data_IF_374595757260
#
_entry.id   IF_374595757260
#
_cell.length_a   1.000
_cell.length_b   1.000
_cell.length_c   1.000
_cell.angle_alpha   90.00
_cell.angle_beta   90.00
_cell.angle_gamma   90.00
#
_symmetry.space_group_name_H-M   'P 1'
#
loop_
_entity.id
_entity.type
_entity.pdbx_description
1 polymer ?
#
# COMPACT_ATOMS: atom_id res chain seq x y z
N UNK A 1 17.25 3.55 19.64
CA UNK A 1 17.39 5.36 18.95
C UNK A 1 15.94 5.11 17.82
N UNK A 2 14.56 5.18 17.88
CA UNK A 2 13.63 5.08 16.86
C UNK A 2 14.39 5.99 15.71
N UNK A 3 14.14 4.89 14.62
CA UNK A 3 13.82 6.28 13.19
C UNK A 3 13.04 6.76 13.56
N UNK A 4 12.77 8.03 12.36
CA UNK A 4 11.55 8.91 12.43
C UNK A 4 11.40 8.13 10.77
N UNK A 5 10.38 7.50 10.69
CA UNK A 5 10.10 7.41 9.48
C UNK A 5 10.00 8.83 8.45
N UNK A 6 9.69 9.19 7.75
CA UNK A 6 10.11 10.86 6.65
C UNK A 6 8.63 10.53 6.66
N UNK A 7 7.45 9.88 6.34
CA UNK A 7 6.44 9.65 5.65
C UNK A 7 5.29 9.55 6.86
N UNK A 8 5.88 9.94 8.27
CA UNK A 8 4.97 10.44 9.54
C UNK A 8 4.54 11.33 9.89
N UNK A 9 3.44 11.78 10.46
CA UNK A 9 3.33 12.56 11.40
C UNK A 9 3.63 12.50 12.50
N UNK A 10 4.31 13.77 13.28
CA UNK A 10 4.76 13.88 14.24
C UNK A 10 4.12 13.54 15.83
N UNK A 11 3.37 13.23 15.79
CA UNK A 11 2.57 12.81 17.25
C UNK A 11 2.46 11.62 17.56
N UNK A 12 2.99 10.56 17.02
CA UNK A 12 2.88 9.29 16.42
C UNK A 12 3.63 8.24 17.75
N UNK A 13 3.11 7.58 18.63
CA UNK A 13 3.59 6.70 19.71
C UNK A 13 3.92 5.53 18.85
N UNK A 14 5.55 5.60 19.86
CA UNK A 14 6.40 3.58 19.65
C UNK A 14 5.83 2.90 21.02
N UNK A 15 5.70 1.86 20.53
CA UNK A 15 5.55 0.86 21.50
C UNK A 15 6.57 -0.52 21.60
N UNK A 16 7.49 -1.00 22.35
CA UNK A 16 7.99 -2.09 22.79
C UNK A 16 6.95 -2.90 22.78
N UNK A 17 6.71 -3.75 22.16
CA UNK A 17 6.44 -5.07 22.71
C UNK A 17 7.56 -6.09 22.94
N UNK A 18 7.11 -7.03 24.01
CA UNK A 18 8.66 -7.45 24.11
C UNK A 18 9.51 -8.11 23.64
N UNK A 19 9.07 -8.40 22.08
CA UNK A 19 9.68 -9.03 21.59
C UNK A 19 9.68 -8.63 20.17
N UNK A 20 9.07 -7.63 19.51
CA UNK A 20 9.07 -6.91 18.28
C UNK A 20 8.52 -5.10 18.39
N UNK A 21 9.18 -4.16 17.78
CA UNK A 21 9.35 -2.98 18.02
C UNK A 21 8.13 -2.96 17.05
N UNK A 22 7.17 -2.00 17.44
CA UNK A 22 5.42 -2.00 17.00
C UNK A 22 5.78 -0.37 16.97
N UNK A 23 4.73 -0.08 15.96
CA UNK A 23 4.77 1.31 15.52
C UNK A 23 3.20 1.50 15.66
N UNK A 24 2.26 2.09 16.45
CA UNK A 24 0.95 2.23 16.76
C UNK A 24 1.04 4.09 16.36
N UNK A 25 0.16 3.96 15.16
CA UNK A 25 -0.15 5.78 14.17
C UNK A 25 -1.25 5.56 13.41
N UNK A 26 -1.93 6.50 13.51
CA UNK A 26 -2.59 7.48 12.15
C UNK A 26 -1.39 8.53 11.40
N UNK A 27 -1.66 8.60 10.17
CA UNK A 27 -0.88 9.52 9.38
C UNK A 27 -0.12 8.91 8.60
N UNK A 28 -0.13 8.15 7.37
CA UNK A 28 0.89 7.69 6.76
C UNK A 28 0.47 8.31 5.23
N UNK A 29 1.03 8.10 4.10
CA UNK A 29 0.90 7.91 2.53
C UNK A 29 1.64 7.29 2.32
N UNK A 30 1.09 6.31 1.34
CA UNK A 30 1.60 5.07 0.95
C UNK A 30 2.10 5.19 -0.29
N UNK A 31 2.55 4.38 -1.33
CA UNK A 31 3.22 4.62 -2.42
C UNK A 31 2.85 3.49 -3.35
N UNK A 32 2.71 2.83 -4.21
CA UNK A 32 2.26 1.80 -5.17
C UNK A 32 2.75 1.83 -6.54
N UNK A 33 3.68 1.86 -7.27
CA UNK A 33 4.22 1.62 -8.67
C UNK A 33 3.99 0.36 -9.16
N UNK A 34 2.44 -0.21 -10.48
CA UNK A 34 2.81 -0.84 -11.61
C UNK A 34 3.12 -1.27 -12.54
N UNK A 35 3.42 -1.68 -13.55
CA UNK A 35 3.84 -1.76 -14.93
C UNK A 35 2.34 -1.32 -15.78
N UNK A 36 2.07 -0.43 -16.25
CA UNK A 36 1.40 -0.32 -17.41
C UNK A 36 1.39 -1.16 -18.48
N UNK A 37 0.03 -2.07 -18.24
CA UNK A 37 -0.31 -2.79 -19.45
C UNK A 37 -2.07 -2.66 -19.63
N UNK A 38 -2.27 -3.45 -20.90
CA UNK A 38 -3.63 -3.55 -21.55
C UNK A 38 -4.78 -3.53 -19.72
N UNK A 39 -4.13 -4.61 -18.89
CA UNK A 39 -5.05 -4.85 -17.49
C UNK A 39 -5.36 -3.72 -16.95
N UNK A 40 -4.86 -2.68 -17.18
CA UNK A 40 -5.33 -1.46 -16.24
C UNK A 40 -6.18 -0.78 -17.07
N UNK A 41 -6.63 -1.25 -18.47
CA UNK A 41 -7.78 -0.33 -18.53
C UNK A 41 -9.29 -0.75 -18.40
N UNK A 42 -10.19 -0.36 -18.62
CA UNK A 42 -11.54 -1.01 -18.50
C UNK A 42 -12.14 -1.51 -17.20
N UNK A 43 -10.88 -1.47 -16.17
CA UNK A 43 -11.17 -1.48 -14.90
C UNK A 43 -11.38 -0.39 -13.72
N UNK A 44 -12.45 -0.48 -13.52
CA UNK A 44 -12.49 0.47 -12.13
C UNK A 44 -11.49 0.59 -11.14
N UNK A 45 -11.07 1.67 -10.22
CA UNK A 45 -10.43 1.80 -9.37
C UNK A 45 -10.31 1.05 -8.37
N UNK A 46 -11.81 0.86 -7.94
CA UNK A 46 -12.26 -0.07 -7.16
C UNK A 46 -11.23 -1.55 -7.31
N UNK A 47 -11.64 -1.86 -8.29
CA UNK A 47 -11.02 -3.32 -9.27
C UNK A 47 -9.96 -3.14 -8.86
N UNK A 48 -8.97 -2.11 -9.25
CA UNK A 48 -7.55 -1.50 -9.81
C UNK A 48 -6.88 -2.13 -7.89
N UNK A 49 -7.55 -1.39 -6.98
CA UNK A 49 -7.51 -1.07 -5.43
C UNK A 49 -7.02 -2.40 -5.36
N UNK A 50 -8.02 -3.52 -5.26
CA UNK A 50 -8.77 -4.58 -4.92
C UNK A 50 -7.00 -5.32 -5.32
N UNK A 51 -7.07 -5.75 -6.37
CA UNK A 51 -6.00 -6.16 -7.47
C UNK A 51 -4.74 -5.63 -7.21
N UNK A 52 -4.54 -4.87 -5.85
CA UNK A 52 -2.72 -4.61 -5.22
C UNK A 52 -2.72 -5.40 -4.21
N UNK A 53 -3.68 -6.54 -3.64
CA UNK A 53 -4.05 -7.15 -2.67
C UNK A 53 -3.45 -8.57 -3.51
N UNK A 54 -2.17 -9.65 -3.07
CA UNK A 54 -2.45 -10.51 -3.62
C UNK A 54 -2.29 -11.95 -3.26
N UNK A 55 -3.04 -12.57 -3.80
CA UNK A 55 -3.01 -14.38 -3.23
C UNK A 55 -1.55 -14.54 -3.60
N UNK A 56 -0.93 -15.34 -2.62
CA UNK A 56 0.04 -15.63 -2.22
C UNK A 56 0.72 -17.18 -3.47
N UNK A 57 0.93 -17.07 -4.46
CA UNK A 57 1.31 -18.44 -5.09
C UNK A 57 2.32 -19.05 -4.77
N UNK A 58 3.21 -18.88 -3.81
CA UNK A 58 4.67 -19.21 -3.63
C UNK A 58 6.00 -18.79 -4.61
N UNK A 59 5.44 -18.35 -5.93
CA UNK A 59 6.44 -17.97 -6.64
C UNK A 59 7.11 -16.43 -6.75
N UNK A 60 6.46 -15.34 -6.02
CA UNK A 60 7.30 -13.92 -5.10
C UNK A 60 8.37 -14.16 -4.05
N UNK A 61 8.95 -13.39 -4.18
CA UNK A 61 9.73 -12.70 -2.62
C UNK A 61 8.87 -13.23 -1.48
N UNK A 62 8.29 -12.49 -1.09
CA UNK A 62 7.64 -12.40 0.62
C UNK A 62 6.55 -13.35 0.69
N UNK A 63 6.53 -14.46 -0.68
CA UNK A 63 5.35 -15.28 -0.83
C UNK A 63 5.81 -16.47 -0.54
N UNK A 64 7.02 -16.71 -0.36
CA UNK A 64 8.04 -17.78 0.60
C UNK A 64 7.74 -17.42 2.19
N UNK A 65 7.70 -16.41 2.58
CA UNK A 65 7.88 -15.97 4.13
C UNK A 65 6.55 -16.19 4.58
N UNK A 66 5.24 -15.76 4.23
CA UNK A 66 4.08 -15.77 5.03
C UNK A 66 3.05 -16.59 3.88
N UNK A 67 3.04 -17.95 3.87
CA UNK A 67 2.28 -18.77 2.72
C UNK A 67 0.87 -18.67 3.51
N UNK A 68 -0.04 -18.64 2.29
CA UNK A 68 -1.47 -18.65 2.43
C UNK A 68 -1.64 -17.54 2.92
N UNK A 69 -1.16 -16.15 2.92
CA UNK A 69 -1.51 -14.70 3.66
C UNK A 69 -1.76 -14.05 2.16
N UNK A 70 -2.78 -13.16 1.84
CA UNK A 70 -3.16 -11.83 1.12
C UNK A 70 -2.09 -10.73 1.64
N UNK A 71 -1.27 -10.25 0.46
CA UNK A 71 -0.29 -9.13 0.64
C UNK A 71 -0.12 -8.25 -0.32
N UNK A 72 0.05 -6.92 0.39
CA UNK A 72 0.52 -5.63 -0.50
C UNK A 72 1.72 -4.94 -0.72
N UNK A 73 2.41 -4.88 -1.53
CA UNK A 73 3.57 -3.97 -1.48
C UNK A 73 3.71 -2.42 -1.42
N UNK A 74 3.96 -1.82 -0.76
CA UNK A 74 4.04 -0.38 -1.26
C UNK A 74 5.28 0.34 -0.91
N UNK A 75 5.55 1.56 -0.60
CA UNK A 75 6.79 2.29 -0.56
C UNK A 75 6.22 3.78 0.16
N UNK A 76 6.95 4.14 1.05
CA UNK A 76 6.78 5.48 1.66
C UNK A 76 6.54 7.23 0.51
N UNK A 77 7.38 6.39 -0.27
CA UNK A 77 7.13 7.63 -1.41
C UNK A 77 7.15 7.34 -2.92
N UNK A 78 6.81 8.33 -3.88
CA UNK A 78 6.55 7.90 -5.21
C UNK A 78 8.27 7.38 -5.98
N UNK A 79 9.02 8.35 -5.09
CA UNK A 79 10.64 7.78 -5.85
C UNK A 79 10.49 6.76 -5.92
N UNK A 80 10.98 6.00 -4.42
CA UNK A 80 11.15 4.88 -3.98
C UNK A 80 10.57 3.73 -4.79
N UNK A 81 8.81 3.98 -4.76
CA UNK A 81 7.98 2.93 -5.44
C UNK A 81 8.12 2.82 -6.83
N UNK A 82 8.93 3.63 -7.41
CA UNK A 82 9.30 3.91 -8.92
C UNK A 82 10.70 3.32 -9.33
N UNK A 83 11.89 3.40 -8.07
CA UNK A 83 13.05 2.34 -8.23
C UNK A 83 12.48 1.06 -7.94
N UNK A 84 11.32 0.44 -7.13
CA UNK A 84 11.46 -0.93 -7.10
C UNK A 84 10.96 -1.72 -8.11
N UNK A 85 10.22 -0.85 -9.05
CA UNK A 85 9.89 -1.21 -10.20
C UNK A 85 10.95 -1.52 -11.32
N UNK A 86 11.82 -0.38 -11.13
CA UNK A 86 12.60 -0.21 -11.84
C UNK A 86 13.79 -1.86 -11.72
N UNK A 87 14.19 -2.10 -10.97
CA UNK A 87 14.89 -3.07 -10.23
C UNK A 87 14.24 -4.66 -11.45
N UNK A 88 13.06 -4.40 -11.15
CA UNK A 88 12.58 -6.01 -12.15
C UNK A 88 12.41 -5.73 -13.03
N UNK A 89 13.25 -4.79 -14.11
CA UNK A 89 12.97 -4.98 -15.71
C UNK A 89 11.84 -3.97 -16.13
N UNK A 90 11.37 -3.40 -15.75
CA UNK A 90 10.42 -2.58 -15.94
C UNK A 90 10.49 -1.61 -17.21
N UNK A 91 9.33 -1.74 -18.34
CA UNK A 91 9.13 -0.65 -18.64
C UNK A 91 9.08 0.82 -18.10
N UNK A 92 9.29 1.94 -18.84
CA UNK A 92 9.10 3.45 -18.39
C UNK A 92 7.67 3.99 -18.06
N UNK A 93 6.50 3.34 -18.27
CA UNK A 93 4.93 3.60 -18.40
C UNK A 93 4.04 2.91 -16.99
N UNK A 94 4.08 3.24 -16.24
CA UNK A 94 3.64 2.77 -14.90
C UNK A 94 1.88 3.18 -14.30
N UNK A 95 1.48 2.31 -13.86
CA UNK A 95 0.16 3.61 -12.97
C UNK A 95 0.87 3.03 -11.04
N UNK A 96 0.28 4.43 -11.01
CA UNK A 96 0.87 4.83 -9.08
C UNK A 96 -0.32 5.05 -8.70
N UNK A 97 -0.36 4.24 -7.29
CA UNK A 97 -1.32 4.44 -6.44
C UNK A 97 -1.12 5.16 -5.51
N UNK A 98 -1.19 6.39 -5.12
CA UNK A 98 -1.27 6.89 -3.73
C UNK A 98 -2.66 6.82 -2.81
N UNK A 99 -1.96 5.79 -1.50
CA UNK A 99 -2.54 5.54 -0.42
C UNK A 99 -2.68 6.37 0.64
N UNK A 100 -3.67 6.19 1.39
CA UNK A 100 -3.72 6.60 3.10
C UNK A 100 -4.00 5.62 3.88
N UNK A 101 -3.73 5.56 5.39
CA UNK A 101 -4.22 5.24 6.58
C UNK A 101 -5.95 5.82 6.53
N UNK A 102 -7.18 5.10 6.58
CA UNK A 102 -8.59 6.00 6.15
C UNK A 102 -8.70 6.56 7.88
N UNK A 103 -8.23 5.77 8.82
CA UNK A 103 -8.59 6.43 9.64
C UNK A 103 -8.33 7.31 9.95
N UNK A 104 -6.97 8.33 9.04
CA UNK A 104 -6.14 9.77 9.21
C UNK A 104 -7.21 10.64 8.74
N UNK A 105 -8.37 10.10 7.75
CA UNK A 105 -8.97 11.08 6.92
C UNK A 105 -10.09 11.99 8.05
N UNK A 106 -10.30 12.79 8.53
CA UNK A 106 -11.28 13.84 8.81
C UNK A 106 -12.63 12.94 8.09
N UNK A 107 -13.00 12.60 7.46
CA UNK A 107 -14.48 11.63 6.71
C UNK A 107 -13.48 9.97 6.58
N UNK A 108 -13.83 9.19 7.71
CA UNK A 108 -13.11 7.87 7.27
C UNK A 108 -14.15 7.31 6.52
N UNK A 109 -13.68 6.26 6.04
CA UNK A 109 -14.92 5.53 4.65
C UNK A 109 -14.86 4.16 5.11
N UNK A 110 -14.09 4.09 5.92
CA UNK A 110 -13.66 2.48 6.65
C UNK A 110 -14.07 2.47 7.55
N UNK A 111 -15.14 1.60 8.37
CA UNK A 111 -15.53 1.28 9.60
C UNK A 111 -15.26 0.88 10.73
N UNK A 112 -12.79 0.23 10.36
CA UNK A 112 -12.07 0.17 11.31
C UNK A 112 -11.35 1.50 11.75
N UNK A 113 -11.63 2.56 13.05
CA UNK A 113 -10.99 3.15 13.32
C UNK A 113 -9.62 2.82 13.92
N UNK A 114 -9.30 1.53 14.11
CA UNK A 114 -8.10 1.41 14.91
C UNK A 114 -6.77 1.70 13.96
N UNK A 115 -5.68 2.37 14.47
CA UNK A 115 -4.54 2.61 14.13
C UNK A 115 -3.76 1.25 13.58
N UNK A 116 -2.38 1.80 12.52
CA UNK A 116 -1.85 0.84 11.83
C UNK A 116 -1.22 0.32 12.87
N UNK A 117 -1.19 -0.95 13.62
CA UNK A 117 0.11 -1.80 13.80
C UNK A 117 1.06 -1.82 12.87
N UNK A 118 2.62 -1.62 12.77
CA UNK A 118 3.63 -1.58 12.23
C UNK A 118 4.74 -2.36 13.15
N UNK A 119 5.37 -3.13 12.43
CA UNK A 119 6.28 -3.39 12.56
C UNK A 119 7.55 -2.96 12.33
N UNK A 120 8.50 -2.36 12.97
CA UNK A 120 9.54 -2.03 11.97
C UNK A 120 10.90 -2.85 11.97
N UNK A 121 10.82 -3.73 10.47
CA UNK A 121 11.60 -4.62 10.08
C UNK A 121 13.11 -4.48 10.20
N UNK A 122 13.57 -2.98 10.20
CA UNK A 122 14.70 -2.57 10.05
C UNK A 122 15.61 -3.27 11.68
N UNK A 123 14.71 -3.00 12.42
CA UNK A 123 15.11 -3.09 14.10
C UNK A 123 15.69 -4.67 14.24
N UNK A 124 14.89 -5.17 13.32
CA UNK A 124 15.32 -7.03 13.58
C UNK A 124 15.47 -7.23 12.19
N UNK A 125 16.33 -6.78 11.46
CA UNK A 125 17.17 -7.47 10.50
C UNK A 125 15.95 -8.22 9.28
N UNK A 126 14.77 -7.68 9.08
CA UNK A 126 13.83 -8.09 8.18
C UNK A 126 14.24 -7.91 6.77
N UNK A 127 14.97 -6.85 6.54
CA UNK A 127 15.48 -6.78 4.79
C UNK A 127 16.54 -7.97 4.18
N UNK A 128 17.46 -7.94 5.45
CA UNK A 128 18.28 -9.32 5.06
C UNK A 128 17.64 -10.61 4.81
N UNK A 129 16.95 -10.96 5.69
CA UNK A 129 15.53 -12.51 5.92
C UNK A 129 14.89 -12.34 4.91
N UNK A 130 15.14 -11.19 4.35
CA UNK A 130 14.12 -11.25 2.66
C UNK A 130 14.85 -11.25 1.64
N UNK A 131 15.91 -10.69 1.86
CA UNK A 131 17.37 -11.25 0.82
C UNK A 131 17.06 -12.51 0.62
N UNK A 132 17.66 -13.24 1.82
CA UNK A 132 17.61 -14.79 1.47
C UNK A 132 16.66 -15.28 0.95
N UNK A 133 15.82 -14.98 1.10
CA UNK A 133 14.58 -15.73 0.86
C UNK A 133 14.51 -15.55 -0.99
N UNK A 134 15.29 -14.23 -1.06
CA UNK A 134 15.10 -14.20 -2.71
C UNK A 134 15.85 -14.73 -3.90
N UNK A 135 17.10 -15.14 -2.60
CA UNK A 135 18.22 -15.84 -3.07
C UNK A 135 18.02 -16.85 -2.97
N UNK A 136 17.03 -18.06 -2.50
CA UNK A 136 17.04 -19.23 -2.06
C UNK A 136 17.93 -19.58 -1.14
N UNK A 137 18.34 -19.06 -0.06
CA UNK A 137 19.56 -19.20 1.03
C UNK A 137 18.59 -19.33 1.93
N UNK A 138 18.42 -20.74 3.25
CA UNK A 138 17.97 -20.87 3.75
C UNK A 138 18.16 -20.12 5.11
N UNK A 139 17.16 -19.63 6.05
CA UNK A 139 17.24 -18.85 7.35
C UNK A 139 17.83 -19.33 8.61
N UNK A 140 18.45 -19.03 9.03
CA UNK A 140 18.92 -19.65 10.51
C UNK A 140 17.80 -19.45 11.56
N UNK A 141 17.85 -20.18 12.87
CA UNK A 141 16.74 -20.24 13.60
C UNK A 141 16.19 -19.53 14.26
N UNK A 142 17.11 -17.64 14.51
CA UNK A 142 16.82 -16.73 14.78
C UNK A 142 15.67 -16.12 13.99
N UNK A 143 16.38 -16.24 12.75
CA UNK A 143 15.30 -15.44 11.82
C UNK A 143 14.11 -16.53 11.66
N UNK A 144 13.70 -17.68 11.80
CA UNK A 144 12.65 -18.23 11.85
C UNK A 144 11.86 -17.90 13.12
N UNK A 145 12.64 -17.32 14.24
CA UNK A 145 11.24 -17.47 15.42
C UNK A 145 10.86 -16.14 15.18
N UNK A 146 11.66 -15.01 14.53
CA UNK A 146 11.40 -13.72 13.92
C UNK A 146 10.15 -13.55 13.28
N UNK A 147 10.25 -14.57 11.99
CA UNK A 147 9.05 -15.01 11.45
C UNK A 147 7.75 -15.55 12.20
N UNK A 148 7.99 -16.01 13.19
CA UNK A 148 7.31 -17.08 14.11
C UNK A 148 6.29 -15.86 14.66
N UNK A 149 7.15 -14.80 15.70
CA UNK A 149 6.88 -13.65 15.86
C UNK A 149 6.08 -12.91 15.39
N UNK A 150 6.50 -12.01 14.06
CA UNK A 150 5.62 -11.52 13.48
C UNK A 150 4.40 -11.90 13.09
N UNK A 151 4.23 -13.16 12.90
CA UNK A 151 2.93 -13.87 12.46
C UNK A 151 2.32 -14.21 13.76
N UNK A 152 3.03 -14.34 14.57
CA UNK A 152 1.89 -14.31 16.15
C UNK A 152 1.48 -13.19 16.70
N UNK A 153 2.10 -12.09 16.84
CA UNK A 153 1.31 -10.45 16.42
C UNK A 153 0.42 -9.88 15.65
N UNK A 154 0.36 -10.47 14.48
CA UNK A 154 -0.44 -9.86 13.11
C UNK A 154 -0.43 -8.50 13.48
N UNK A 155 0.99 -7.92 12.84
CA UNK A 155 0.58 -6.55 12.66
C UNK A 155 0.13 -6.37 11.32
N UNK A 156 -0.81 -5.00 11.09
CA UNK A 156 -1.26 -4.79 9.76
C UNK A 156 -0.06 -4.13 8.52
N UNK A 157 1.23 -4.15 9.19
CA UNK A 157 2.40 -3.87 8.16
C UNK A 157 3.65 -4.28 8.87
N UNK A 158 4.21 -4.31 7.74
CA UNK A 158 5.87 -4.04 8.32
C UNK A 158 6.54 -3.69 7.41
N UNK A 159 7.85 -2.40 7.91
CA UNK A 159 8.31 -1.73 7.25
C UNK A 159 9.65 -2.07 7.77
N UNK A 160 10.37 -1.75 6.39
CA UNK A 160 11.85 -1.98 5.63
C UNK A 160 12.51 -1.08 4.94
N UNK A 161 13.67 -1.16 5.11
CA UNK A 161 14.70 -0.35 3.91
C UNK A 161 14.45 -1.02 2.96
N UNK A 162 14.49 0.07 1.52
CA UNK A 162 14.28 -0.59 0.21
C UNK A 162 15.65 -0.94 -0.33
N UNK A 163 15.75 -2.05 -0.44
CA UNK A 163 17.31 -2.65 -1.86
C UNK A 163 17.33 -1.64 -2.64
N UNK A 164 16.37 -1.32 -3.61
CA UNK A 164 16.24 -0.08 -4.90
C UNK A 164 16.51 1.02 -4.49
N UNK A 165 15.63 1.56 -3.50
CA UNK A 165 16.90 3.17 -2.72
C UNK A 165 16.39 2.72 -1.43
N UNK A 166 18.01 2.51 -1.11
CA UNK A 166 18.40 2.74 0.58
C UNK A 166 18.10 3.85 1.46
N UNK A 167 18.25 4.99 0.64
CA UNK A 167 16.72 6.10 1.79
C UNK A 167 15.30 5.72 1.82
N UNK A 168 15.08 4.77 1.18
CA UNK A 168 13.88 4.85 0.97
C UNK A 168 13.18 3.76 2.16
N UNK A 169 11.72 3.48 2.10
CA UNK A 169 10.94 2.89 2.92
C UNK A 169 9.87 1.61 2.66
N UNK A 170 9.92 0.55 2.34
CA UNK A 170 9.02 -0.36 1.99
C UNK A 170 8.19 -0.57 2.65
N UNK A 171 6.78 -0.73 2.72
CA UNK A 171 5.71 -1.50 3.23
C UNK A 171 5.31 -2.84 3.13
N UNK A 172 5.52 -3.62 4.00
CA UNK A 172 4.33 -4.91 3.43
C UNK A 172 3.41 -5.26 4.66
N UNK A 173 2.29 -4.69 3.55
CA UNK A 173 0.59 -5.04 4.04
C UNK A 173 0.30 -6.18 4.18
N UNK A 174 -0.37 -6.57 5.35
CA UNK A 174 -1.00 -7.86 5.20
C UNK A 174 -2.27 -7.94 5.15
N UNK A 175 -3.35 -8.31 4.75
CA UNK A 175 -4.61 -8.49 4.36
C UNK A 175 -5.70 -7.50 5.05
N UNK A 176 -5.21 -7.59 6.60
CA UNK A 176 -6.08 -6.99 7.68
C UNK A 176 -5.50 -5.86 7.18
N UNK A 177 -4.66 -4.93 6.91
CA UNK A 177 -3.97 -3.81 7.33
C UNK A 177 -4.16 -2.91 5.89
N UNK A 178 -4.10 -3.95 4.58
CA UNK A 178 -4.21 -3.02 3.58
C UNK A 178 -6.01 -2.56 3.39
N UNK A 179 -6.27 -3.52 4.21
CA UNK A 179 -8.52 -2.99 4.32
C UNK A 179 -8.73 -1.87 4.98
N UNK A 180 -7.56 -1.15 5.60
CA UNK A 180 -7.27 0.07 6.13
C UNK A 180 -6.92 1.11 5.24
N UNK A 181 -6.39 0.86 4.14
CA UNK A 181 -6.03 1.77 3.52
C UNK A 181 -7.25 2.56 2.20
N UNK A 182 -7.26 3.81 1.91
CA UNK A 182 -8.16 4.27 1.65
C UNK A 182 -7.16 4.53 0.31
N UNK A 183 -7.64 4.71 -1.10
CA UNK A 183 -6.81 6.05 -1.76
C UNK A 183 -6.80 7.31 -2.15
N UNK A 184 -6.21 8.06 -1.99
CA UNK A 184 -6.13 9.77 -2.50
C UNK A 184 -6.50 9.45 -3.92
N UNK A 185 -5.00 9.41 -4.82
CA UNK A 185 -5.09 9.77 -6.10
C UNK A 185 -4.74 7.90 -6.98
N UNK A 186 -5.08 8.01 -7.57
CA UNK A 186 -4.79 7.24 -8.76
C UNK A 186 -3.78 7.77 -10.79
N UNK A 187 -2.69 7.63 -10.60
CA UNK A 187 -1.88 7.79 -11.58
C UNK A 187 -1.60 7.12 -12.69
N UNK A 188 -1.91 7.56 -13.93
CA UNK A 188 -0.68 6.93 -15.67
C UNK A 188 0.66 8.41 -15.67
N UNK A 189 1.54 7.46 -15.96
CA UNK A 189 2.68 8.04 -16.25
C UNK A 189 3.00 7.30 -17.91
N UNK A 190 3.53 7.96 -18.40
CA UNK A 190 4.01 7.82 -19.85
C UNK A 190 5.31 8.40 -19.65
N UNK A 191 6.35 7.49 -19.81
CA UNK A 191 7.88 7.97 -20.34
C UNK A 191 8.23 9.39 -21.10
N UNK A 192 7.00 9.20 -21.78
CA UNK A 192 7.54 10.28 -23.26
C UNK A 192 6.25 11.30 -23.86
N UNK A 193 5.44 11.99 -22.36
CA UNK A 193 3.98 12.61 -22.87
C UNK A 193 4.25 13.47 -21.42
N UNK A 194 4.07 15.22 -21.21
CA UNK A 194 3.87 15.68 -20.16
C UNK A 194 2.73 14.85 -19.22
N UNK A 195 2.48 14.90 -18.29
CA UNK A 195 1.04 14.97 -17.54
C UNK A 195 0.21 15.69 -17.68
N UNK A 196 -0.98 14.74 -18.41
CA UNK A 196 -2.53 15.35 -18.19
C UNK A 196 -3.44 15.04 -17.56
N UNK A 197 -4.70 16.17 -17.07
CA UNK A 197 -5.26 15.67 -15.92
C UNK A 197 -6.36 14.57 -16.01
N UNK A 198 -6.55 13.80 -17.11
CA UNK A 198 -6.77 12.65 -17.64
C UNK A 198 -6.20 11.78 -17.07
N UNK A 199 -4.79 11.48 -17.11
CA UNK A 199 -4.18 10.54 -16.09
C UNK A 199 -4.48 9.93 -15.01
N UNK A 200 -4.84 11.08 -14.29
CA UNK A 200 -5.17 11.07 -12.86
C UNK A 200 -6.94 10.79 -12.30
N UNK A 201 -6.79 10.15 -11.45
CA UNK A 201 -8.27 9.60 -10.61
C UNK A 201 -8.48 9.70 -9.20
N UNK A 202 -8.45 11.31 -8.65
CA UNK A 202 -8.76 11.93 -7.58
C UNK A 202 -9.93 10.63 -6.54
N UNK A 203 -9.61 10.04 -5.59
CA UNK A 203 -10.26 9.24 -4.79
C UNK A 203 -10.18 9.85 -3.24
N UNK A 204 -9.30 11.46 -2.83
CA UNK A 204 -9.94 12.05 -1.77
C UNK A 204 -9.41 13.11 -2.43
N UNK A 205 -9.78 14.62 -1.69
CA UNK A 205 -9.31 15.84 -2.23
C UNK A 205 -8.79 16.74 -0.54
N UNK A 206 -8.37 17.39 -0.72
CA UNK A 206 -7.56 18.40 0.86
C UNK A 206 -6.34 17.45 0.94
N UNK A 207 -5.72 18.64 2.22
CA UNK A 207 -4.91 17.21 2.48
C UNK A 207 -5.07 16.64 4.06
N UNK A 208 -6.58 16.93 4.44
CA UNK A 208 -7.30 15.96 5.22
C UNK A 208 -8.20 14.76 4.75
N UNK A 209 -7.51 14.61 3.45
CA UNK A 209 -8.09 13.34 3.13
C UNK A 209 -10.02 13.01 2.09
N UNK A 210 -10.51 14.49 2.59
CA UNK A 210 -11.93 14.48 2.07
C UNK A 210 -11.98 13.63 1.60
N UNK A 211 -13.28 12.07 1.46
CA UNK A 211 -13.09 11.16 0.33
C UNK A 211 -14.36 11.58 -0.91
N UNK A 212 -13.85 11.26 -1.79
CA UNK A 212 -14.56 10.99 -3.01
C UNK A 212 -15.15 9.57 -3.40
N UNK A 213 -16.71 8.95 -2.69
CA UNK A 213 -16.59 7.46 -2.42
C UNK A 213 -16.58 6.60 -3.84
N UNK A 214 -17.32 8.21 -5.15
CA UNK A 214 -17.59 7.81 -6.57
C UNK A 214 -16.77 7.61 -7.15
N UNK A 215 -15.59 8.13 -7.08
CA UNK A 215 -14.01 8.17 -8.08
C UNK A 215 -13.99 6.80 -7.83
N UNK A 216 -13.87 5.87 -7.09
CA UNK A 216 -13.37 4.41 -7.05
C UNK A 216 -14.41 3.49 -8.07
N UNK A 217 -15.58 4.09 -8.83
CA UNK A 217 -16.08 3.55 -9.76
C UNK A 217 -15.96 4.45 -11.44
N UNK A 218 -14.16 5.06 -11.41
CA UNK A 218 -14.13 5.71 -12.75
C UNK A 218 -13.30 4.78 -13.21
N UNK A 219 -12.77 4.86 -14.26
CA UNK A 219 -11.59 3.89 -15.05
C UNK A 219 -10.80 4.66 -16.18
N UNK A 220 -10.04 4.06 -16.42
CA UNK A 220 -8.84 4.83 -17.93
C UNK A 220 -9.80 4.13 -18.74
N UNK A 221 -10.13 4.24 -20.05
CA UNK A 221 -11.09 3.73 -20.83
C UNK A 221 -9.47 3.92 -21.96
N UNK A 222 -8.93 4.98 -22.08
CA UNK A 222 -7.87 4.72 -23.16
C UNK A 222 -6.53 5.57 -21.55
N UNK A 223 -5.83 6.31 -22.93
CA UNK A 223 -4.47 6.67 -21.96
C UNK A 223 -4.99 8.16 -21.81
N UNK A 224 -6.18 8.96 -22.11
CA UNK A 224 -6.53 10.54 -22.33
C UNK A 224 -7.75 10.14 -21.70
N UNK A 225 -8.76 9.32 -21.43
CA UNK A 225 -9.97 8.97 -20.85
C UNK A 225 -10.46 8.67 -19.94
N UNK A 226 -11.36 8.75 -18.87
CA UNK A 226 -12.16 8.64 -17.99
C UNK A 226 -13.31 8.51 -17.87
N UNK A 227 -13.66 7.38 -17.61
CA UNK A 227 -15.23 7.11 -17.67
C UNK A 227 -15.44 6.37 -16.28
N UNK A 228 -16.70 7.09 -16.43
CA UNK A 228 -17.42 6.32 -14.86
C UNK A 228 -18.39 5.13 -15.32
N UNK A 229 -17.97 3.96 -14.38
CA UNK A 229 -18.96 2.74 -14.34
C UNK A 229 -20.26 3.72 -13.22
N UNK A 230 -21.54 3.18 -14.35
CA UNK A 230 -22.67 4.34 -13.50
C UNK A 230 -23.05 3.21 -12.70
N UNK A 231 -22.97 1.69 -12.27
CA UNK A 231 -23.64 0.95 -11.89
C UNK A 231 -22.69 0.79 -10.77
N UNK A 232 -21.52 1.45 -10.62
CA UNK A 232 -20.62 1.10 -8.99
C UNK A 232 -21.58 1.68 -7.75
N UNK A 233 -22.43 2.75 -8.38
CA UNK A 233 -23.19 3.35 -7.26
C UNK A 233 -24.53 2.81 -6.54
N UNK A 234 -24.36 1.61 -7.15
CA UNK A 234 -25.17 0.79 -6.98
C UNK A 234 -24.66 -0.35 -5.79
N UNK A 235 -23.30 -0.91 -5.85
CA UNK A 235 -22.40 -1.37 -5.05
C UNK A 235 -22.19 -1.35 -4.18
N UNK A 236 -22.03 -2.27 -2.76
CA UNK A 236 -21.71 -2.81 -1.34
C UNK A 236 -20.69 -1.49 -0.77
N UNK A 237 -19.29 -1.89 -1.81
CA UNK A 237 -18.67 -0.92 -1.28
C UNK A 237 -19.15 0.37 -1.47
N UNK A 238 -19.49 1.37 -2.74
CA UNK A 238 -20.20 2.42 -2.53
C UNK A 238 -21.10 2.84 -1.63
N UNK A 239 -22.08 1.98 -1.25
CA UNK A 239 -22.91 2.42 -0.33
C UNK A 239 -22.35 2.12 1.01
N UNK A 240 -21.33 1.61 1.46
CA UNK A 240 -20.63 1.31 2.60
C UNK A 240 -19.55 2.57 2.84
N UNK A 241 -18.89 2.76 1.82
CA UNK A 241 -18.38 3.86 1.77
C UNK A 241 -18.70 5.45 2.02
N UNK A 242 -19.95 5.48 1.49
CA UNK A 242 -21.10 6.84 1.52
C UNK A 242 -21.27 6.56 2.77
N UNK A 243 -21.90 5.15 3.47
CA UNK A 243 -22.39 5.73 4.58
C UNK A 243 -21.75 6.20 5.77
N UNK A 244 -20.67 5.71 5.75
CA UNK A 244 -19.40 6.11 6.84
C UNK A 244 -19.01 7.40 6.74
N UNK A 245 -19.37 8.45 5.31
CA UNK A 245 -18.70 9.79 4.77
C UNK A 245 -19.77 10.47 6.02
N UNK A 246 -21.17 10.35 5.93
CA UNK A 246 -22.31 10.79 6.51
C UNK A 246 -22.51 11.29 7.49
N UNK A 247 -21.96 11.21 8.49
CA UNK A 247 -21.62 11.25 10.16
C UNK A 247 -20.59 11.82 10.46
N UNK A 248 -20.16 13.12 10.77
CA UNK A 248 -19.63 13.65 12.11
C UNK A 248 -20.05 14.95 12.35
#
# INVERSE_FOLDING_TARGET
>A
MTRNFQNRSLLSSTYEHHYLPVLKTSDFTFYRSVFLEDWVYNKTVSKLHRGNLRENDNKGRHSKLFPKQKISYWASDPETAFKEIKRHGAGDDYIQFEAYDDASSAFPTIADPSPLTIVDGNEIGFAEILNKIENDIDLDSKEVDIIEQITHEKPDCLAYTSIADPKGTNFLFFEKGFRKLSLKNVKLFFKSELPRFSNVIHCSTSSDYVPEPKAYGYYFESRTEVKEDKKYTETDEYKSRSSQCKFK
#
